data_IF_498953680208
#
_entry.id   IF_498953680208
#
_cell.length_a   1.000
_cell.length_b   1.000
_cell.length_c   1.000
_cell.angle_alpha   90.00
_cell.angle_beta   90.00
_cell.angle_gamma   90.00
#
_symmetry.space_group_name_H-M   'P 1'
#
loop_
_entity.id
_entity.type
_entity.pdbx_description
1 polymer ?
#
# COMPACT_ATOMS: atom_id res chain seq x y z
N UNK A 1 -10.06 -51.27 -7.88
CA UNK A 1 -10.67 -51.22 -6.08
C UNK A 1 -11.72 -51.87 -5.56
N UNK A 2 -11.41 -53.26 -4.75
CA UNK A 2 -12.64 -54.16 -4.59
C UNK A 2 -13.30 -53.60 -3.69
N UNK A 3 -15.23 -54.11 -3.62
CA UNK A 3 -15.87 -53.35 -2.78
C UNK A 3 -15.89 -53.69 -1.57
N UNK A 4 -14.52 -54.95 -1.07
CA UNK A 4 -14.74 -55.15 0.19
C UNK A 4 -13.93 -53.99 1.31
N UNK A 5 -12.71 -52.95 0.38
CA UNK A 5 -12.37 -51.79 1.48
C UNK A 5 -13.64 -51.06 1.77
N UNK A 6 -14.75 -50.37 1.09
CA UNK A 6 -15.58 -49.57 1.10
C UNK A 6 -16.16 -49.67 2.45
N UNK A 7 -16.90 -51.12 2.58
CA UNK A 7 -17.38 -51.95 3.57
C UNK A 7 -16.49 -51.77 5.37
N UNK A 8 -15.38 -52.04 4.85
CA UNK A 8 -14.40 -52.12 5.64
C UNK A 8 -13.69 -50.59 6.39
N UNK A 9 -13.78 -49.83 5.52
CA UNK A 9 -13.78 -48.32 6.19
C UNK A 9 -15.04 -47.74 6.50
N UNK A 10 -16.48 -48.31 6.21
CA UNK A 10 -17.07 -47.70 6.83
C UNK A 10 -17.74 -48.21 7.88
N UNK A 11 -17.28 -49.86 8.29
CA UNK A 11 -17.46 -50.59 9.65
C UNK A 11 -16.73 -49.56 10.40
N UNK A 12 -15.55 -48.71 9.87
CA UNK A 12 -14.17 -48.38 11.16
C UNK A 12 -14.74 -47.18 11.53
N UNK A 13 -15.73 -46.54 10.26
CA UNK A 13 -16.02 -44.71 10.68
C UNK A 13 -16.87 -45.28 11.75
N UNK A 14 -17.77 -45.92 11.42
CA UNK A 14 -19.29 -46.59 12.53
C UNK A 14 -19.18 -46.92 13.92
N UNK A 15 -17.51 -47.54 14.22
CA UNK A 15 -16.77 -47.64 15.18
C UNK A 15 -16.32 -46.59 15.86
N UNK A 16 -15.85 -45.92 15.35
CA UNK A 16 -15.06 -44.57 15.87
C UNK A 16 -16.23 -43.71 16.73
N UNK A 17 -17.62 -43.44 15.37
CA UNK A 17 -18.82 -42.50 15.82
C UNK A 17 -19.26 -43.19 17.06
N UNK A 18 -19.65 -44.20 16.80
CA UNK A 18 -20.41 -44.52 18.51
C UNK A 18 -19.14 -44.69 19.51
N UNK A 19 -18.03 -44.68 19.14
CA UNK A 19 -17.55 -44.59 20.69
C UNK A 19 -17.00 -43.26 20.98
N UNK A 20 -17.38 -42.08 20.43
CA UNK A 20 -17.13 -40.76 20.54
C UNK A 20 -18.62 -40.12 20.95
N UNK A 21 -19.89 -41.10 20.78
CA UNK A 21 -21.23 -40.90 21.57
C UNK A 21 -21.27 -41.18 22.94
N UNK A 22 -20.57 -42.32 23.08
CA UNK A 22 -20.50 -43.03 24.40
C UNK A 22 -19.59 -41.77 25.60
N UNK A 23 -18.69 -41.34 24.88
CA UNK A 23 -17.91 -40.52 25.69
C UNK A 23 -18.21 -38.98 25.42
N UNK A 24 -19.43 -37.82 25.42
CA UNK A 24 -19.26 -36.70 24.82
C UNK A 24 -18.60 -35.90 25.26
N UNK A 25 -18.08 -36.18 26.82
CA UNK A 25 -17.24 -34.53 27.17
C UNK A 25 -15.44 -34.50 26.69
N UNK A 26 -15.20 -36.40 26.11
CA UNK A 26 -13.89 -36.06 25.52
C UNK A 26 -13.92 -35.76 23.86
N UNK A 27 -15.09 -36.00 23.40
CA UNK A 27 -15.65 -35.19 22.02
C UNK A 27 -15.57 -33.84 21.97
N UNK A 28 -15.93 -33.22 22.71
CA UNK A 28 -16.07 -31.81 23.00
C UNK A 28 -14.72 -31.04 23.10
N UNK A 29 -13.63 -32.11 24.50
CA UNK A 29 -12.21 -31.46 24.77
C UNK A 29 -11.93 -31.41 23.39
N UNK A 30 -11.71 -32.44 22.69
CA UNK A 30 -10.92 -32.93 21.43
C UNK A 30 -11.84 -31.59 20.15
N UNK A 31 -12.68 -31.63 20.18
CA UNK A 31 -13.12 -30.86 19.12
C UNK A 31 -12.41 -29.08 19.70
N UNK A 32 -12.80 -28.62 20.85
CA UNK A 32 -12.41 -27.40 21.12
C UNK A 32 -10.91 -27.57 21.44
N UNK A 33 -10.01 -28.47 21.35
CA UNK A 33 -8.76 -28.14 21.14
C UNK A 33 -7.76 -27.98 19.57
N UNK A 34 -8.85 -28.79 18.78
CA UNK A 34 -9.04 -28.33 17.22
C UNK A 34 -9.40 -27.00 16.78
N UNK A 35 -10.66 -26.55 17.22
CA UNK A 35 -11.15 -25.35 16.85
C UNK A 35 -10.36 -23.97 17.58
N UNK A 36 -9.58 -24.55 18.15
CA UNK A 36 -8.78 -23.47 19.52
C UNK A 36 -7.57 -23.34 18.65
N UNK A 37 -6.72 -24.72 17.75
CA UNK A 37 -5.72 -24.55 16.92
C UNK A 37 -5.64 -23.85 15.94
N UNK A 38 -6.83 -24.14 15.12
CA UNK A 38 -7.26 -23.79 14.36
C UNK A 38 -7.00 -22.31 13.86
N UNK A 39 -8.26 -21.35 15.40
CA UNK A 39 -8.17 -20.27 15.15
C UNK A 39 -7.27 -19.40 15.51
N UNK A 40 -6.42 -19.84 16.31
CA UNK A 40 -4.93 -19.32 17.02
C UNK A 40 -4.01 -19.36 15.93
N UNK A 41 -3.44 -20.35 15.27
CA UNK A 41 -2.88 -20.05 13.69
C UNK A 41 -3.46 -18.93 12.71
N UNK A 42 -4.48 -18.73 12.49
CA UNK A 42 -5.11 -18.12 11.56
C UNK A 42 -5.56 -16.51 11.89
N UNK A 43 -5.53 -16.65 13.36
CA UNK A 43 -5.53 -14.87 14.06
C UNK A 43 -3.80 -14.91 13.74
N UNK A 44 -2.92 -15.29 14.48
CA UNK A 44 -1.92 -15.11 13.65
C UNK A 44 -1.48 -15.11 12.23
N UNK A 45 -1.90 -15.64 11.66
CA UNK A 45 -1.66 -15.45 10.08
C UNK A 45 -1.86 -13.90 9.26
N UNK A 46 -3.60 -13.60 10.03
CA UNK A 46 -4.19 -12.80 9.83
C UNK A 46 -3.29 -11.64 10.24
N UNK A 47 -2.67 -11.58 11.42
CA UNK A 47 -1.77 -10.31 11.83
C UNK A 47 -0.21 -10.17 11.37
N UNK A 48 -0.17 -11.53 10.93
CA UNK A 48 1.42 -11.12 9.72
C UNK A 48 1.12 -10.94 8.73
N UNK A 49 -0.38 -10.73 8.05
CA UNK A 49 -0.64 -10.49 6.64
C UNK A 49 -0.83 -9.19 6.36
N UNK A 50 -1.52 -8.63 7.77
CA UNK A 50 -1.52 -7.40 8.09
C UNK A 50 -0.52 -6.87 8.04
N UNK A 51 0.52 -7.06 9.19
CA UNK A 51 2.07 -6.04 8.60
C UNK A 51 2.26 -6.73 7.35
N UNK A 52 3.04 -7.93 6.66
CA UNK A 52 3.69 -7.89 5.19
C UNK A 52 2.62 -7.42 4.06
N UNK A 53 1.16 -7.05 4.22
CA UNK A 53 0.93 -5.92 3.72
C UNK A 53 0.81 -4.36 3.77
N UNK A 54 1.29 -4.14 4.93
CA UNK A 54 1.47 -2.74 5.50
C UNK A 54 3.26 -2.28 4.74
N UNK A 55 3.91 -3.52 4.63
CA UNK A 55 5.26 -3.16 4.23
C UNK A 55 5.33 -3.26 2.51
N UNK A 56 4.17 -4.38 1.87
CA UNK A 56 4.47 -4.58 0.96
C UNK A 56 3.26 -3.09 -0.32
N UNK A 57 2.75 -2.51 0.90
CA UNK A 57 2.44 -1.28 0.49
C UNK A 57 3.70 -0.20 0.22
N UNK A 58 4.64 -0.18 1.71
CA UNK A 58 5.40 0.73 1.11
C UNK A 58 6.78 0.41 -0.22
N UNK A 59 6.13 -0.65 -0.75
CA UNK A 59 7.01 -1.27 -2.26
C UNK A 59 6.13 -0.89 -3.20
N UNK A 60 4.89 -0.95 -3.44
CA UNK A 60 4.48 -0.28 -4.58
C UNK A 60 3.66 1.17 -4.58
N UNK A 61 3.89 1.47 -3.58
CA UNK A 61 3.51 3.23 -3.58
C UNK A 61 4.40 3.83 -5.24
N UNK A 62 5.70 3.49 -5.59
CA UNK A 62 6.09 4.27 -6.67
C UNK A 62 5.91 3.65 -7.90
N UNK A 63 5.71 2.59 -8.61
CA UNK A 63 6.06 1.40 -8.99
C UNK A 63 7.66 1.06 -9.79
N UNK A 64 8.41 1.98 -9.09
CA UNK A 64 9.48 1.93 -8.86
C UNK A 64 9.73 0.53 -7.65
N UNK A 65 9.99 -0.48 -7.79
CA UNK A 65 10.40 -1.72 -7.23
C UNK A 65 11.87 -1.24 -6.19
N UNK A 66 11.88 -0.17 -5.98
CA UNK A 66 12.73 -0.03 -4.91
C UNK A 66 13.51 -1.46 -3.99
N UNK A 67 14.83 -1.45 -4.05
CA UNK A 67 15.44 -3.11 -3.67
C UNK A 67 15.95 -2.27 -2.42
N UNK A 68 16.29 -0.99 -2.46
CA UNK A 68 17.20 -0.89 -1.19
C UNK A 68 16.32 0.60 -1.03
N UNK A 69 16.43 1.17 0.69
CA UNK A 69 16.14 1.68 1.01
C UNK A 69 16.80 2.61 1.83
N UNK A 70 17.59 3.92 1.93
CA UNK A 70 18.14 4.85 2.65
C UNK A 70 17.30 5.60 3.41
N UNK A 71 17.37 5.55 4.93
CA UNK A 71 16.82 5.96 6.04
C UNK A 71 17.32 6.61 7.00
N UNK A 72 17.42 7.74 7.71
CA UNK A 72 18.07 7.99 8.94
C UNK A 72 17.66 7.16 10.18
N UNK A 73 18.83 7.03 10.94
CA UNK A 73 18.24 6.16 12.52
C UNK A 73 17.75 5.94 12.96
N UNK A 74 17.50 7.90 13.27
CA UNK A 74 16.53 8.34 14.45
C UNK A 74 15.35 8.79 14.08
N UNK A 75 15.16 8.45 12.90
CA UNK A 75 13.61 8.62 12.42
C UNK A 75 13.50 10.28 11.71
N UNK A 76 14.48 10.94 11.76
CA UNK A 76 14.46 12.30 11.20
C UNK A 76 14.06 12.47 9.80
N UNK A 77 14.26 11.65 9.35
CA UNK A 77 14.12 11.84 7.65
C UNK A 77 15.82 11.89 7.11
N UNK A 78 16.34 12.02 5.86
CA UNK A 78 17.41 11.96 4.78
C UNK A 78 17.02 13.27 4.51
N UNK A 79 18.05 14.27 4.85
CA UNK A 79 18.36 15.26 4.45
C UNK A 79 18.03 15.82 3.10
N UNK A 80 17.87 17.01 2.28
CA UNK A 80 18.32 17.23 0.83
C UNK A 80 19.52 17.36 0.37
N UNK A 81 20.37 18.21 1.19
CA UNK A 81 21.57 17.80 1.18
C UNK A 81 22.55 16.94 1.24
N UNK A 82 21.85 15.31 1.87
CA UNK A 82 22.46 14.15 1.52
C UNK A 82 22.16 13.82 0.53
N UNK A 83 20.92 13.95 -0.36
CA UNK A 83 20.66 13.47 -1.27
C UNK A 83 21.43 13.59 -2.51
N UNK A 84 21.33 15.22 -2.96
CA UNK A 84 22.37 15.90 -3.47
C UNK A 84 23.66 15.58 -3.11
N UNK A 85 24.20 15.08 -2.12
CA UNK A 85 25.82 15.26 -2.06
C UNK A 85 25.37 12.99 -2.55
N UNK A 86 24.65 12.70 -2.12
CA UNK A 86 24.89 11.14 -3.11
C UNK A 86 24.64 11.02 -5.01
N UNK A 87 23.74 12.77 -5.42
CA UNK A 87 23.57 12.27 -6.74
C UNK A 87 24.87 12.67 -7.49
N UNK A 88 25.28 13.85 -6.49
CA UNK A 88 27.30 14.39 -6.77
C UNK A 88 28.38 13.41 -7.13
N UNK A 89 28.27 12.32 -6.42
CA UNK A 89 28.86 11.31 -6.09
C UNK A 89 28.51 10.06 -7.12
N UNK A 90 27.87 10.30 -7.96
CA UNK A 90 27.76 9.25 -9.18
C UNK A 90 26.40 8.17 -8.60
N UNK A 91 25.22 8.36 -7.53
CA UNK A 91 24.38 7.47 -7.86
C UNK A 91 23.53 7.98 -8.17
N UNK A 92 23.09 7.50 -9.89
CA UNK A 92 22.06 8.08 -10.45
C UNK A 92 20.35 7.85 -10.03
N UNK A 93 20.39 6.32 -9.45
CA UNK A 93 19.77 5.49 -9.17
C UNK A 93 18.90 5.97 -7.57
N UNK A 94 19.14 6.95 -7.21
CA UNK A 94 18.65 7.33 -6.15
C UNK A 94 17.70 7.87 -6.13
N UNK A 95 16.48 8.18 -5.99
CA UNK A 95 15.85 9.27 -5.91
C UNK A 95 14.92 9.04 -4.50
N UNK A 96 14.33 10.64 -4.13
CA UNK A 96 13.92 11.28 -2.64
C UNK A 96 12.31 10.75 -2.75
N UNK A 97 11.75 9.83 -1.33
CA UNK A 97 10.56 9.67 -1.08
C UNK A 97 9.62 10.53 -0.10
N UNK A 98 9.35 11.55 -0.21
CA UNK A 98 8.54 11.79 0.70
C UNK A 98 7.27 11.46 0.92
N UNK A 99 7.11 10.96 2.47
CA UNK A 99 5.74 10.56 2.64
C UNK A 99 5.38 11.49 3.71
N UNK A 100 3.63 11.45 3.84
CA UNK A 100 3.10 12.88 4.61
C UNK A 100 1.23 12.28 5.24
N UNK A 101 1.45 12.66 6.37
CA UNK A 101 -0.52 12.34 6.32
C UNK A 101 -0.66 13.71 6.62
N UNK A 102 -1.90 14.38 6.03
CA UNK A 102 -2.28 15.51 6.30
C UNK A 102 -3.22 15.25 6.54
N UNK A 103 -4.26 16.76 6.91
CA UNK A 103 -5.66 16.73 6.88
C UNK A 103 -6.45 17.73 5.96
N UNK A 104 -7.38 17.57 5.50
CA UNK A 104 -8.15 18.33 4.57
C UNK A 104 -8.42 19.86 5.54
N UNK A 105 -8.70 20.65 5.02
CA UNK A 105 -9.88 21.74 5.94
C UNK A 105 -10.97 20.84 6.40
N UNK A 106 -11.92 19.88 5.84
CA UNK A 106 -13.01 19.22 6.89
C UNK A 106 -12.38 18.26 7.38
N UNK A 107 -11.01 18.17 7.98
CA UNK A 107 -10.72 17.50 9.36
C UNK A 107 -10.38 15.84 8.53
N UNK A 108 -10.57 15.77 7.02
CA UNK A 108 -10.72 14.19 6.95
C UNK A 108 -8.89 14.35 6.55
N UNK A 109 -8.35 12.45 6.76
CA UNK A 109 -7.00 12.15 6.81
C UNK A 109 -6.60 11.97 5.23
N UNK A 110 -5.42 12.50 4.61
CA UNK A 110 -5.05 12.46 3.49
C UNK A 110 -3.31 12.17 3.21
N UNK A 111 -3.21 10.97 2.64
CA UNK A 111 -2.04 10.83 2.62
C UNK A 111 -1.52 11.17 1.21
N UNK A 112 -0.23 11.85 1.26
CA UNK A 112 0.87 12.46 0.39
C UNK A 112 1.86 11.98 0.16
N UNK A 113 2.62 10.84 -1.03
CA UNK A 113 3.72 10.36 -1.76
C UNK A 113 3.96 11.39 -3.05
N UNK A 114 5.28 11.69 -2.70
CA UNK A 114 6.16 12.94 -3.50
C UNK A 114 7.20 12.41 -3.42
N UNK A 115 7.85 12.08 -4.99
CA UNK A 115 9.14 11.78 -5.65
C UNK A 115 9.75 12.92 -6.35
N UNK A 116 10.88 12.93 -6.50
CA UNK A 116 11.77 13.68 -8.07
C UNK A 116 11.17 12.51 -9.14
N UNK A 117 10.35 13.19 -10.07
CA UNK A 117 9.61 12.92 -11.14
C UNK A 117 10.84 12.79 -12.04
N UNK A 118 12.33 13.80 -11.37
CA UNK A 118 13.09 13.48 -12.97
C UNK A 118 14.31 12.40 -13.03
N UNK A 119 14.43 11.63 -11.50
CA UNK A 119 15.45 11.04 -10.87
C UNK A 119 14.52 9.75 -11.01
N UNK A 120 13.02 9.28 -10.96
CA UNK A 120 12.46 7.99 -11.35
C UNK A 120 12.55 7.50 -12.60
N UNK A 121 13.19 6.00 -12.60
CA UNK A 121 13.65 4.84 -13.64
C UNK A 121 12.14 5.38 -14.33
N UNK A 122 12.66 5.08 -15.89
CA UNK A 122 11.36 5.13 -16.76
C UNK A 122 10.28 3.73 -16.73
N UNK A 123 10.74 2.47 -16.54
CA UNK A 123 10.33 1.22 -16.03
C UNK A 123 9.28 1.27 -14.64
N UNK A 124 10.17 2.15 -13.91
CA UNK A 124 9.29 2.26 -12.13
C UNK A 124 7.71 3.56 -12.90
N UNK A 125 7.53 3.77 -13.68
CA UNK A 125 6.42 4.66 -14.23
C UNK A 125 5.73 3.83 -14.91
N UNK A 126 5.61 2.61 -14.67
CA UNK A 126 4.72 1.45 -15.10
C UNK A 126 3.51 2.00 -14.56
N UNK A 127 2.38 2.42 -15.09
CA UNK A 127 1.22 3.42 -14.56
C UNK A 127 1.50 5.01 -15.37
N UNK A 128 2.35 5.24 -15.77
CA UNK A 128 2.88 6.49 -15.99
C UNK A 128 1.73 7.62 -15.98
N UNK A 129 1.26 8.51 -15.57
CA UNK A 129 0.29 9.52 -15.46
C UNK A 129 0.65 10.27 -17.05
N UNK A 130 1.90 10.17 -17.58
CA UNK A 130 2.96 10.91 -18.52
C UNK A 130 2.54 10.11 -19.53
N UNK A 131 2.45 8.71 -20.04
CA UNK A 131 2.27 7.98 -20.91
C UNK A 131 1.46 8.15 -22.36
N UNK A 132 0.40 9.58 -21.45
CA UNK A 132 0.03 9.75 -22.37
C UNK A 132 0.42 10.35 -23.32
N UNK A 133 -0.22 10.28 -24.62
CA UNK A 133 1.02 11.66 -25.60
C UNK A 133 0.16 12.97 -25.15
N UNK A 134 -0.63 13.41 -24.58
CA UNK A 134 -1.60 14.54 -24.47
C UNK A 134 -1.21 15.19 -22.96
N UNK A 135 -0.35 14.46 -21.99
CA UNK A 135 0.25 14.81 -20.86
C UNK A 135 1.38 15.92 -20.71
N UNK A 136 1.06 16.99 -20.29
CA UNK A 136 2.29 18.19 -20.26
C UNK A 136 3.24 17.98 -18.98
N UNK A 137 4.02 17.11 -19.24
CA UNK A 137 5.26 16.36 -18.13
C UNK A 137 5.33 17.85 -17.19
N UNK A 138 5.90 18.92 -17.99
CA UNK A 138 6.54 20.07 -17.13
C UNK A 138 6.02 20.90 -16.53
N UNK A 139 4.17 20.65 -16.39
CA UNK A 139 3.18 21.10 -15.29
C UNK A 139 2.95 20.33 -13.85
N UNK A 140 3.81 18.98 -14.12
CA UNK A 140 4.23 18.28 -13.13
C UNK A 140 5.47 18.79 -12.20
N UNK A 141 6.46 19.24 -12.82
CA UNK A 141 8.07 19.30 -11.95
C UNK A 141 7.75 20.93 -12.56
N UNK A 142 7.13 22.18 -12.80
CA UNK A 142 7.06 23.52 -12.76
C UNK A 142 6.23 24.11 -11.81
N UNK A 143 6.25 24.93 -11.09
CA UNK A 143 5.23 25.20 -10.94
C UNK A 143 4.46 26.02 -11.54
N UNK A 144 2.68 26.08 -11.40
CA UNK A 144 2.09 25.83 -10.45
C UNK A 144 2.09 24.41 -9.88
N UNK A 145 2.96 23.06 -10.59
CA UNK A 145 3.07 21.63 -10.16
C UNK A 145 1.33 20.79 -10.15
N UNK A 146 1.25 19.80 -10.28
CA UNK A 146 -0.03 19.33 -10.42
C UNK A 146 0.20 18.22 -9.54
N UNK A 147 -0.98 17.70 -8.98
CA UNK A 147 -1.36 16.45 -7.95
C UNK A 147 -2.01 15.62 -8.42
N UNK A 148 -2.03 14.10 -8.84
CA UNK A 148 -1.96 13.19 -9.47
C UNK A 148 -3.54 12.47 -7.64
N UNK A 149 -4.37 13.27 -8.18
CA UNK A 149 -5.89 12.05 -7.52
C UNK A 149 -6.10 10.93 -8.04
N UNK A 150 -6.35 9.92 -6.95
CA UNK A 150 -7.24 8.82 -7.47
C UNK A 150 -8.64 8.66 -8.08
N UNK A 151 -9.52 8.75 -8.51
CA UNK A 151 -10.66 8.51 -9.16
C UNK A 151 -11.63 8.78 -7.92
N UNK A 152 -11.39 7.28 -7.28
CA UNK A 152 -12.56 7.51 -6.01
C UNK A 152 -11.70 8.44 -4.90
N UNK A 153 -10.76 8.88 -4.66
CA UNK A 153 -10.80 9.82 -3.97
C UNK A 153 -10.93 10.90 -4.13
N UNK A 154 -10.74 11.12 -5.51
CA UNK A 154 -11.85 13.09 -5.87
C UNK A 154 -13.23 12.91 -5.85
N UNK A 155 -13.45 11.72 -6.39
CA UNK A 155 -14.93 11.92 -5.85
C UNK A 155 -15.66 12.14 -4.54
N UNK A 156 -14.81 11.64 -3.67
CA UNK A 156 -15.46 11.28 -2.37
C UNK A 156 -14.66 13.32 -1.85
N UNK A 157 -13.85 13.05 -1.80
CA UNK A 157 -13.40 15.23 -1.94
C UNK A 157 -14.58 15.84 -2.56
N UNK A 158 -15.24 15.31 -3.63
CA UNK A 158 -15.84 16.42 -4.73
C UNK A 158 -15.12 17.10 -5.65
N UNK A 159 -13.59 16.72 -5.58
CA UNK A 159 -12.54 17.40 -6.84
C UNK A 159 -12.66 17.04 -8.13
N UNK A 160 -12.56 17.84 -9.06
CA UNK A 160 -12.68 18.21 -10.32
C UNK A 160 -11.36 18.33 -10.77
N UNK A 161 -10.78 18.08 -12.23
CA UNK A 161 -9.70 18.20 -12.65
C UNK A 161 -9.46 19.72 -12.78
N UNK A 162 -8.36 20.28 -12.21
CA UNK A 162 -7.78 21.67 -11.69
C UNK A 162 -8.02 22.60 -11.16
N UNK A 163 -8.97 21.86 -10.08
CA UNK A 163 -9.26 22.27 -8.56
C UNK A 163 -8.07 21.85 -7.77
N UNK A 164 -8.08 22.88 -6.36
CA UNK A 164 -7.29 22.97 -4.99
C UNK A 164 -7.92 22.53 -4.30
N UNK A 165 -7.50 21.63 -3.19
CA UNK A 165 -7.81 21.34 -2.22
C UNK A 165 -6.89 21.84 -1.18
N UNK A 166 -7.73 22.30 -0.48
CA UNK A 166 -6.96 23.24 0.98
C UNK A 166 -6.80 22.38 1.58
N UNK A 167 -5.55 22.39 2.57
CA UNK A 167 -5.59 21.42 3.81
C UNK A 167 -5.78 22.22 5.01
N UNK A 168 -5.63 21.77 6.31
CA UNK A 168 -6.09 22.02 7.65
C UNK A 168 -5.24 23.24 7.87
N UNK A 169 -3.86 22.96 7.59
CA UNK A 169 -2.78 24.26 7.95
C UNK A 169 -2.85 25.35 7.31
N UNK A 170 -3.40 25.14 6.33
CA UNK A 170 -3.84 26.53 5.33
C UNK A 170 -3.40 26.34 3.95
N UNK A 171 -2.57 25.50 3.99
CA UNK A 171 -1.91 25.24 2.85
C UNK A 171 -2.61 24.99 1.67
N UNK A 172 -2.54 25.53 0.02
CA UNK A 172 -3.32 24.50 -0.88
C UNK A 172 -2.37 23.47 -1.80
N UNK A 173 -2.87 22.38 -1.95
CA UNK A 173 -2.47 21.23 -2.96
C UNK A 173 -2.33 22.34 -4.16
N UNK A 174 -1.46 21.23 -5.01
CA UNK A 174 -1.06 21.94 -6.58
C UNK A 174 -2.98 21.53 -7.27
N UNK A 175 -2.81 22.03 -8.36
CA UNK A 175 -4.21 21.66 -8.95
C UNK A 175 -4.22 20.29 -9.60
N UNK A 176 -5.10 19.65 -9.16
CA UNK A 176 -5.54 18.26 -9.30
C UNK A 176 -5.77 17.80 -10.60
N UNK A 177 -4.90 16.80 -10.89
CA UNK A 177 -5.18 15.96 -12.36
C UNK A 177 -5.79 14.58 -11.52
N UNK A 178 -6.63 14.02 -12.25
CA UNK A 178 -7.57 12.67 -11.72
C UNK A 178 -6.90 11.41 -13.17
N UNK A 179 -6.06 11.44 -12.33
CA UNK A 179 -5.22 9.91 -12.84
C UNK A 179 -5.22 8.76 -12.43
N UNK A 180 -5.75 7.82 -13.27
CA UNK A 180 -5.88 6.27 -12.81
C UNK A 180 -4.63 5.46 -12.75
N UNK A 181 -3.86 5.58 -11.68
CA UNK A 181 -2.79 4.58 -11.38
C UNK A 181 -3.17 3.37 -11.13
N UNK A 182 -3.31 2.11 -11.55
CA UNK A 182 -3.62 0.91 -10.91
C UNK A 182 -3.23 0.85 -9.69
N UNK A 183 -2.49 1.49 -9.11
CA UNK A 183 -1.57 0.80 -7.75
C UNK A 183 -2.26 2.05 -6.53
N UNK A 184 -3.02 2.86 -7.22
CA UNK A 184 -2.96 3.88 -5.54
C UNK A 184 -4.55 3.41 -5.06
N UNK A 185 -3.99 3.18 -3.22
CA UNK A 185 -5.45 3.30 -3.00
C UNK A 185 -5.56 5.11 -2.08
N UNK A 186 -6.05 5.39 -1.27
CA UNK A 186 -6.20 7.00 -0.79
C UNK A 186 -5.16 7.32 -1.01
N UNK A 187 -4.58 8.18 -1.67
CA UNK A 187 -3.22 8.48 -1.93
C UNK A 187 -2.87 9.68 -2.95
N UNK A 188 -2.84 10.97 -2.45
CA UNK A 188 -2.38 11.75 -3.18
C UNK A 188 -0.32 11.79 -3.90
N UNK A 189 -0.46 11.71 -5.26
CA UNK A 189 1.12 11.58 -5.65
C UNK A 189 1.01 12.99 -6.31
N UNK A 190 2.67 13.37 -6.44
CA UNK A 190 2.92 14.86 -6.72
C UNK A 190 4.87 15.09 -6.97
N UNK A 191 5.04 15.69 -7.64
CA UNK A 191 6.61 15.97 -7.60
C UNK A 191 7.11 16.82 -6.55
N UNK A 192 8.26 15.85 -6.12
CA UNK A 192 9.32 16.30 -4.43
C UNK A 192 8.98 17.64 -4.21
N UNK A 193 9.45 19.07 -5.38
CA UNK A 193 9.03 20.50 -5.48
C UNK A 193 8.15 20.53 -5.11
N UNK A 194 6.87 19.95 -5.47
CA UNK A 194 5.86 20.43 -5.16
C UNK A 194 5.50 20.26 -3.39
N UNK A 195 5.75 19.59 -3.07
CA UNK A 195 5.51 18.92 -1.44
C UNK A 195 6.18 19.70 -0.57
N UNK A 196 7.96 20.07 -1.25
CA UNK A 196 8.96 21.62 -0.01
C UNK A 196 8.53 22.70 -0.89
N UNK A 197 7.78 22.69 -1.34
CA UNK A 197 7.21 24.60 -1.79
C UNK A 197 6.09 24.77 -0.33
#
# INVERSE_FOLDING_TARGET
MHPTERERLGGVCQALLSHYWRHPWQTVFLLAGLVAGVALWSAVQIINSHARASYAEANAVLGAQASHWIRARDGAGVTLADYIALRRAGFRQVFPLVQARVATADNAPLAIIATDLLALPANAADGDPLAGSDVDWLAWVQPPYQAGFAPDLARELGLSAGDRLRLRDGRELPPAVIATRAQQGRQVFMDVGAALA
#
